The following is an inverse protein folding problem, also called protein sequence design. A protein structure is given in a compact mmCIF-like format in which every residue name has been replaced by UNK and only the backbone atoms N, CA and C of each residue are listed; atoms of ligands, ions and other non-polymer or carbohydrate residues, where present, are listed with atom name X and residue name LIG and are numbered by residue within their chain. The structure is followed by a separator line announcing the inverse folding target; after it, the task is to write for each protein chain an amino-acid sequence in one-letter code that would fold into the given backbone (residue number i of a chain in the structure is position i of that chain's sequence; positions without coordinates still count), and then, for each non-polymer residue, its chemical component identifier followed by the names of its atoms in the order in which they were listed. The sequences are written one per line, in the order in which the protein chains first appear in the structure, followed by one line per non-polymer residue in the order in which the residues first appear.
data_IF_113232006040
#
_entry.id   IF_113232006040
#
_cell.length_a   1.000
_cell.length_b   1.000
_cell.length_c   1.000
_cell.angle_alpha   90.00
_cell.angle_beta   90.00
_cell.angle_gamma   90.00
#
_symmetry.space_group_name_H-M   'P 1'
#
loop_
_entity.id
_entity.type
_entity.pdbx_description
1 polymer ?
#
# COMPACT_ATOMS: atom_id res chain seq x y z
N UNK A 1 -29.46 -27.44 0.40
CA UNK A 1 -28.24 -27.78 -0.37
C UNK A 1 -27.41 -26.89 0.30
N UNK A 2 -26.46 -26.49 1.30
CA UNK A 2 -25.44 -24.94 1.09
C UNK A 2 -24.81 -25.14 -0.02
N UNK A 3 -24.57 -24.24 -0.94
CA UNK A 3 -23.84 -23.46 -1.74
C UNK A 3 -22.33 -23.36 -1.35
N UNK A 4 -21.69 -24.33 -1.42
CA UNK A 4 -20.43 -24.67 -0.89
C UNK A 4 -19.77 -23.36 -2.40
N UNK A 5 -19.31 -22.51 -1.34
CA UNK A 5 -18.65 -21.18 -2.48
C UNK A 5 -16.82 -22.10 -2.49
N UNK A 6 -16.19 -21.79 -3.81
CA UNK A 6 -14.95 -22.24 -3.75
C UNK A 6 -13.66 -21.25 -4.01
N UNK A 7 -13.04 -20.99 -3.20
CA UNK A 7 -11.78 -19.88 -2.75
C UNK A 7 -10.68 -20.99 -4.23
N UNK A 8 -10.76 -19.73 -4.79
CA UNK A 8 -9.50 -20.40 -6.26
C UNK A 8 -8.95 -18.98 -6.41
N UNK A 9 -7.67 -19.48 -7.08
CA UNK A 9 -6.76 -18.47 -6.98
C UNK A 9 -7.48 -17.29 -8.17
N UNK A 10 -6.43 -15.72 -7.94
CA UNK A 10 -7.12 -14.65 -8.15
C UNK A 10 -5.79 -14.76 -10.07
N UNK A 11 -6.95 -14.65 -10.54
CA UNK A 11 -5.85 -14.53 -12.29
C UNK A 11 -5.97 -13.21 -13.05
N UNK A 12 -5.20 -12.77 -13.93
CA UNK A 12 -5.40 -11.83 -14.73
C UNK A 12 -6.75 -10.95 -14.84
N UNK A 13 -7.73 -12.02 -15.53
CA UNK A 13 -8.88 -11.92 -15.95
C UNK A 13 -10.14 -10.87 -14.97
N UNK A 14 -9.49 -11.43 -14.01
CA UNK A 14 -10.60 -10.98 -12.42
C UNK A 14 -10.05 -9.76 -12.21
N UNK A 15 -9.00 -9.16 -12.66
CA UNK A 15 -8.88 -7.55 -12.37
C UNK A 15 -9.79 -6.31 -12.35
N UNK A 16 -10.37 -6.41 -13.72
CA UNK A 16 -11.73 -5.46 -14.51
C UNK A 16 -12.69 -5.64 -13.39
N UNK A 17 -12.79 -7.11 -13.08
CA UNK A 17 -13.98 -7.32 -12.22
C UNK A 17 -13.85 -6.43 -10.50
N UNK A 18 -12.87 -7.02 -10.00
CA UNK A 18 -11.93 -6.43 -8.77
C UNK A 18 -11.61 -4.66 -8.98
N UNK A 19 -11.36 -4.18 -9.91
CA UNK A 19 -11.50 -2.58 -10.33
C UNK A 19 -12.80 -2.17 -10.10
N UNK A 20 -13.98 -2.95 -10.85
CA UNK A 20 -15.21 -2.34 -10.91
C UNK A 20 -15.99 -2.23 -9.15
N UNK A 21 -15.69 -3.19 -8.47
CA UNK A 21 -16.00 -3.92 -7.43
C UNK A 21 -14.94 -2.42 -6.28
N UNK A 22 -13.92 -2.14 -6.39
CA UNK A 22 -13.36 -1.30 -5.51
C UNK A 22 -13.96 0.09 -5.57
N UNK A 23 -14.10 0.22 -7.24
CA UNK A 23 -14.79 1.90 -7.71
C UNK A 23 -15.97 1.77 -7.07
N UNK A 24 -17.31 0.66 -6.96
CA UNK A 24 -18.33 0.73 -5.82
C UNK A 24 -17.93 0.99 -4.32
N UNK A 25 -17.48 0.79 -4.10
CA UNK A 25 -16.43 1.07 -2.38
C UNK A 25 -15.71 2.49 -2.51
N UNK A 26 -15.73 2.96 -3.61
CA UNK A 26 -14.84 4.47 -3.65
C UNK A 26 -13.45 4.08 -3.43
N UNK A 27 -13.05 3.16 -3.36
CA UNK A 27 -11.38 2.80 -3.32
C UNK A 27 -10.41 3.49 -4.60
N UNK A 28 -9.17 3.68 -4.17
CA UNK A 28 -8.36 4.03 -5.16
C UNK A 28 -8.07 3.07 -5.40
N UNK A 29 -7.93 1.82 -6.38
CA UNK A 29 -6.83 0.80 -7.03
C UNK A 29 -6.83 0.74 -8.74
N UNK A 30 -5.29 0.09 -8.41
CA UNK A 30 -4.80 0.47 -10.04
C UNK A 30 -4.70 -0.68 -10.54
N UNK A 31 -4.77 -0.66 -11.71
CA UNK A 31 -4.48 -2.24 -12.40
C UNK A 31 -3.06 -2.74 -12.53
N UNK A 32 -1.74 -1.98 -12.29
CA UNK A 32 -0.66 -2.54 -12.14
C UNK A 32 -0.29 -3.07 -10.71
N UNK A 33 -1.18 -2.58 -9.75
CA UNK A 33 -1.12 -3.68 -8.33
C UNK A 33 -1.30 -5.01 -8.33
N UNK A 34 -2.08 -5.45 -9.17
CA UNK A 34 -2.66 -6.61 -9.46
C UNK A 34 -1.86 -7.44 -10.07
N UNK A 35 -1.38 -6.64 -11.36
CA UNK A 35 -0.17 -7.28 -12.18
C UNK A 35 1.06 -7.75 -11.32
N UNK A 36 1.29 -6.56 -10.33
CA UNK A 36 2.32 -6.87 -9.51
C UNK A 36 2.42 -8.30 -8.48
N UNK A 37 1.21 -7.78 -7.68
CA UNK A 37 0.83 -8.73 -6.75
C UNK A 37 0.84 -10.24 -7.50
N UNK A 38 0.00 -10.55 -8.37
CA UNK A 38 -0.48 -11.54 -9.28
C UNK A 38 1.43 -12.24 -10.07
N UNK A 39 2.49 -11.21 -9.81
CA UNK A 39 3.70 -11.93 -10.29
C UNK A 39 4.38 -11.91 -9.25
N UNK A 40 4.07 -11.61 -8.07
CA UNK A 40 5.57 -11.41 -7.47
C UNK A 40 5.47 -12.28 -6.11
N UNK A 41 3.38 -12.67 -5.97
CA UNK A 41 3.07 -13.63 -4.72
C UNK A 41 1.77 -14.09 -4.98
N UNK A 42 1.74 -14.86 -6.44
CA UNK A 42 0.46 -15.62 -6.93
C UNK A 42 -0.26 -16.41 -5.90
N UNK A 43 0.34 -16.90 -5.13
CA UNK A 43 -0.41 -18.16 -4.09
C UNK A 43 -0.89 -17.36 -3.21
N UNK A 44 -0.58 -16.18 -2.87
CA UNK A 44 -1.19 -15.46 -1.84
C UNK A 44 -2.23 -14.52 -2.26
N UNK A 45 -2.86 -14.47 -3.38
CA UNK A 45 -4.21 -14.07 -4.29
C UNK A 45 -5.39 -15.10 -4.41
N UNK A 46 -6.01 -14.91 -4.20
CA UNK A 46 -7.58 -15.72 -4.06
C UNK A 46 -9.02 -14.59 -4.41
N UNK A 47 -9.94 -15.30 -5.34
CA UNK A 47 -11.05 -15.62 -5.40
C UNK A 47 -11.95 -16.21 -5.31
N UNK A 48 -13.39 -15.88 -5.01
CA UNK A 48 -14.59 -16.44 -4.88
C UNK A 48 -15.36 -16.34 -6.26
N UNK A 49 -16.08 -17.07 -6.54
CA UNK A 49 -16.36 -17.24 -7.98
C UNK A 49 -18.49 -17.38 -7.49
N UNK A 50 -19.03 -16.48 -8.53
CA UNK A 50 -20.81 -16.80 -8.44
C UNK A 50 -20.61 -18.42 -9.43
N UNK A 51 -22.01 -18.75 -9.82
CA UNK A 51 -22.37 -19.91 -10.57
C UNK A 51 -21.88 -19.63 -12.06
N UNK A 52 -21.84 -18.45 -12.70
CA UNK A 52 -21.30 -18.07 -13.95
C UNK A 52 -19.97 -18.01 -13.87
N UNK A 53 -19.27 -17.87 -12.52
CA UNK A 53 -17.89 -18.28 -12.88
C UNK A 53 -17.21 -16.62 -12.66
N UNK A 54 -18.33 -15.86 -12.53
CA UNK A 54 -17.94 -13.84 -12.32
C UNK A 54 -17.20 -13.86 -10.83
N UNK A 55 -16.04 -13.11 -10.29
CA UNK A 55 -15.08 -12.94 -9.46
C UNK A 55 -16.31 -12.18 -8.61
N UNK A 56 -16.74 -12.81 -7.25
CA UNK A 56 -18.02 -11.95 -6.18
C UNK A 56 -16.76 -11.27 -4.79
N UNK A 57 -15.87 -11.93 -4.86
CA UNK A 57 -14.72 -11.69 -3.72
C UNK A 57 -13.60 -11.99 -3.41
N UNK A 58 -12.74 -10.82 -3.55
CA UNK A 58 -11.49 -10.97 -3.24
C UNK A 58 -10.44 -10.46 -2.22
N UNK A 59 -9.26 -11.57 -2.44
CA UNK A 59 -8.23 -11.16 -1.60
C UNK A 59 -6.52 -11.34 -1.97
N UNK A 60 -5.92 -10.13 -1.76
CA UNK A 60 -4.42 -10.58 -2.41
C UNK A 60 -3.63 -10.59 -1.09
N UNK A 61 -2.45 -10.93 -0.99
CA UNK A 61 -1.15 -11.09 -0.54
C UNK A 61 0.21 -10.82 -0.83
N UNK A 62 0.95 -10.32 -0.32
CA UNK A 62 2.15 -10.43 -1.04
C UNK A 62 3.47 -10.71 0.57
N UNK A 63 4.15 -11.23 0.03
CA UNK A 63 5.62 -11.92 1.10
C UNK A 63 6.52 -10.85 0.86
N UNK A 64 7.03 -10.13 1.73
CA UNK A 64 8.22 -9.36 2.00
C UNK A 64 9.06 -10.30 2.42
N UNK A 65 10.16 -9.60 3.27
CA UNK A 65 11.52 -10.83 3.68
C UNK A 65 10.85 -11.80 4.72
N UNK A 66 10.88 -11.14 6.08
CA UNK A 66 10.17 -12.05 6.92
C UNK A 66 8.75 -11.57 7.20
N UNK A 67 8.30 -10.71 6.71
CA UNK A 67 6.74 -10.07 6.59
C UNK A 67 5.87 -10.22 5.49
N UNK A 68 4.54 -10.35 5.77
CA UNK A 68 3.95 -10.11 4.45
C UNK A 68 2.63 -9.19 4.58
N UNK A 69 2.00 -8.83 3.84
CA UNK A 69 1.17 -7.56 3.53
C UNK A 69 0.22 -8.29 2.90
N UNK A 70 -1.35 -7.93 3.93
CA UNK A 70 -2.59 -8.65 2.91
C UNK A 70 -3.73 -7.39 3.04
N UNK A 71 -3.71 -7.51 1.39
CA UNK A 71 -4.68 -6.29 1.08
C UNK A 71 -5.86 -6.45 0.36
N UNK A 72 -6.33 -5.93 -0.23
CA UNK A 72 -7.48 -5.88 -1.53
C UNK A 72 -8.91 -6.72 -0.89
N UNK A 73 -8.90 -7.09 0.33
CA UNK A 73 -10.27 -8.01 1.00
C UNK A 73 -11.56 -6.90 0.60
N UNK A 74 -12.20 -7.87 -0.37
CA UNK A 74 -13.45 -7.00 -0.93
C UNK A 74 -14.20 -8.12 -1.12
N UNK A 75 -15.51 -8.14 -0.82
CA UNK A 75 -16.48 -8.95 -0.92
C UNK A 75 -18.12 -8.19 -1.60
N UNK A 76 -18.49 -8.41 -2.26
CA UNK A 76 -19.59 -7.96 -2.90
C UNK A 76 -20.86 -7.51 -1.81
N UNK A 77 -21.59 -6.71 -2.04
CA UNK A 77 -22.22 -6.33 -1.05
C UNK A 77 -23.81 -7.50 -0.24
N UNK A 78 -23.90 -8.04 -1.39
CA UNK A 78 -25.02 -9.31 -1.19
C UNK A 78 -24.99 -10.30 -0.47
N UNK A 79 -22.87 -10.55 -0.10
CA UNK A 79 -22.62 -11.84 0.39
C UNK A 79 -21.98 -11.05 1.59
N UNK A 80 -21.54 -10.00 1.79
CA UNK A 80 -21.38 -10.20 3.28
C UNK A 80 -22.33 -10.84 4.57
N UNK A 81 -21.20 -10.55 5.42
CA UNK A 81 -21.98 -11.33 6.52
C UNK A 81 -22.17 -12.90 6.83
N UNK A 82 -21.83 -13.32 5.54
CA UNK A 82 -21.98 -14.67 5.11
C UNK A 82 -20.38 -16.26 5.23
N UNK A 83 -19.61 -14.85 5.92
CA UNK A 83 -18.05 -15.73 5.87
C UNK A 83 -17.44 -16.18 5.22
N UNK A 84 -18.09 -15.09 3.93
CA UNK A 84 -16.97 -15.35 2.64
C UNK A 84 -15.74 -14.63 2.87
N UNK A 85 -15.56 -13.31 3.67
CA UNK A 85 -14.29 -12.62 3.76
C UNK A 85 -13.45 -13.22 4.58
N UNK A 86 -14.33 -13.44 5.46
CA UNK A 86 -13.15 -14.20 6.71
C UNK A 86 -12.59 -15.54 5.80
N UNK A 87 -13.23 -16.60 5.22
CA UNK A 87 -12.61 -17.71 4.59
C UNK A 87 -11.43 -17.61 3.63
N UNK A 88 -11.98 -16.21 3.02
CA UNK A 88 -10.30 -15.48 2.10
C UNK A 88 -9.43 -15.08 2.85
N UNK A 89 -9.77 -14.29 3.90
CA UNK A 89 -8.78 -14.07 4.70
C UNK A 89 -8.09 -14.99 5.12
N UNK A 90 -8.89 -15.59 5.66
CA UNK A 90 -7.82 -16.89 6.44
C UNK A 90 -6.83 -17.55 5.22
N UNK A 91 -7.33 -17.75 4.18
CA UNK A 91 -6.85 -18.50 3.48
C UNK A 91 -5.49 -17.35 2.68
N UNK A 92 -5.46 -16.67 2.56
CA UNK A 92 -4.35 -15.67 2.35
C UNK A 92 -3.61 -15.48 3.77
N UNK A 93 -3.94 -15.67 4.89
CA UNK A 93 -3.20 -15.73 5.96
C UNK A 93 -2.02 -16.81 5.82
N UNK A 94 -3.14 -17.82 5.47
CA UNK A 94 -2.12 -19.31 5.53
C UNK A 94 -1.04 -19.43 4.82
N UNK A 95 -1.67 -18.71 3.43
CA UNK A 95 -0.55 -18.51 2.33
C UNK A 95 1.05 -18.10 2.59
N UNK A 96 0.57 -17.01 3.39
CA UNK A 96 1.98 -15.92 3.69
C UNK A 96 2.95 -16.83 4.55
N UNK A 97 1.67 -17.65 6.13
CA UNK A 97 2.68 -18.48 6.83
C UNK A 97 3.16 -19.90 6.04
N UNK A 98 2.89 -20.00 5.19
CA UNK A 98 3.10 -21.47 4.09
C UNK A 98 4.76 -20.82 3.95
N UNK A 99 4.65 -19.76 3.34
CA UNK A 99 5.56 -18.98 2.38
C UNK A 99 7.06 -18.81 4.02
N UNK A 100 6.84 -18.85 4.99
CA UNK A 100 7.39 -18.46 6.31
C UNK A 100 7.44 -17.22 6.57
N UNK A 101 6.53 -16.31 6.30
CA UNK A 101 6.29 -15.22 6.74
C UNK A 101 5.90 -14.76 8.71
N UNK A 102 6.48 -14.49 9.34
CA UNK A 102 6.29 -14.44 10.72
C UNK A 102 5.63 -13.01 11.09
N UNK A 103 5.46 -11.64 10.38
CA UNK A 103 5.32 -10.78 10.64
C UNK A 103 3.82 -10.44 9.87
N UNK A 104 2.67 -10.52 10.28
CA UNK A 104 1.85 -10.11 8.80
C UNK A 104 0.83 -9.10 9.02
N UNK A 105 1.05 -8.49 8.45
CA UNK A 105 0.68 -6.81 8.01
C UNK A 105 -0.83 -6.37 7.08
N UNK A 106 -1.23 -5.80 7.63
CA UNK A 106 -2.49 -5.04 6.73
C UNK A 106 -3.07 -3.82 7.26
N UNK A 107 -3.65 -2.52 6.50
CA UNK A 107 -4.65 -1.38 7.05
C UNK A 107 -6.11 -2.36 6.54
N UNK A 108 -6.51 -1.80 7.82
CA UNK A 108 -8.07 -2.02 7.89
C UNK A 108 -8.84 -0.90 8.10
N UNK A 109 -10.17 -0.88 7.27
CA UNK A 109 -11.16 -0.17 7.45
C UNK A 109 -12.00 -0.13 8.68
N UNK A 110 -12.47 0.50 9.35
CA UNK A 110 -14.02 0.47 10.28
C UNK A 110 -14.54 -0.58 10.28
N UNK A 111 -15.20 -1.32 9.08
CA UNK A 111 -15.67 -2.52 8.97
C UNK A 111 -15.12 -4.00 8.74
N UNK A 112 -13.49 -3.82 8.56
CA UNK A 112 -12.82 -5.22 8.70
C UNK A 112 -12.32 -5.32 10.21
N UNK A 113 -12.01 -4.09 10.76
CA UNK A 113 -11.00 -4.00 12.14
C UNK A 113 -11.53 -5.33 12.80
N UNK A 114 -12.74 -5.76 13.22
CA UNK A 114 -13.27 -6.57 13.90
C UNK A 114 -13.08 -7.90 13.40
N UNK A 115 -13.08 -8.06 12.16
CA UNK A 115 -12.69 -9.53 11.72
C UNK A 115 -10.92 -10.05 11.93
N UNK A 116 -10.32 -8.86 11.61
CA UNK A 116 -8.58 -9.51 11.90
C UNK A 116 -8.62 -9.19 13.41
N UNK A 117 -8.89 -8.60 14.59
CA UNK A 117 -8.84 -8.63 15.70
C UNK A 117 -9.18 -10.25 16.01
N UNK A 118 -10.12 -10.29 15.32
CA UNK A 118 -10.48 -12.24 16.09
C UNK A 118 -9.26 -13.33 15.80
N UNK A 119 -8.45 -12.79 14.33
CA UNK A 119 -7.59 -13.55 14.08
C UNK A 119 -5.80 -12.96 14.80
N UNK A 120 -6.16 -12.54 15.88
CA UNK A 120 -5.06 -12.12 16.79
C UNK A 120 -4.38 -10.52 15.76
N UNK A 121 -4.79 -10.10 15.15
CA UNK A 121 -4.25 -8.53 15.19
C UNK A 121 -4.52 -7.46 15.24
N UNK A 122 -3.56 -6.63 15.95
CA UNK A 122 -3.31 -5.77 17.05
C UNK A 122 -3.17 -4.51 15.98
N UNK A 123 -3.76 -3.32 16.35
CA UNK A 123 -3.72 -2.00 15.77
C UNK A 123 -2.26 -1.36 16.41
N UNK A 124 -1.21 -1.30 15.30
CA UNK A 124 0.25 -0.62 15.97
C UNK A 124 0.00 0.68 15.47
N UNK A 125 -0.94 1.62 14.72
CA UNK A 125 -0.62 2.74 14.36
C UNK A 125 -2.25 3.14 13.31
N UNK A 126 -2.13 4.53 13.00
CA UNK A 126 -3.19 4.63 12.29
C UNK A 126 -2.51 5.23 10.67
N UNK A 127 -3.17 4.94 9.59
CA UNK A 127 -2.45 5.33 8.23
C UNK A 127 -3.52 6.79 7.88
N UNK A 128 -2.98 7.90 7.84
CA UNK A 128 -4.07 9.09 7.31
C UNK A 128 -3.37 9.43 5.85
N UNK A 129 -4.43 8.96 5.16
CA UNK A 129 -4.42 9.57 3.64
C UNK A 129 -4.80 11.18 3.71
N UNK A 130 -3.51 12.22 3.42
CA UNK A 130 -3.55 13.66 3.16
C UNK A 130 -3.41 13.37 1.48
N UNK A 131 -4.14 14.49 1.17
CA UNK A 131 -4.65 15.17 0.00
C UNK A 131 -4.00 16.66 -0.18
N UNK A 132 -3.60 16.98 -1.07
CA UNK A 132 -2.71 18.20 -1.95
C UNK A 132 -2.77 18.47 -3.36
N UNK A 133 -1.86 19.50 -3.60
CA UNK A 133 -1.90 19.72 -5.04
C UNK A 133 -0.38 19.82 -5.40
N UNK A 134 0.43 19.18 -6.63
CA UNK A 134 1.77 20.02 -7.52
C UNK A 134 1.76 21.55 -7.06
N UNK A 135 2.61 21.72 -7.07
CA UNK A 135 3.32 23.24 -7.27
C UNK A 135 4.40 23.71 -8.25
N UNK A 136 4.02 23.20 -9.54
CA UNK A 136 4.91 23.19 -10.37
C UNK A 136 4.43 24.31 -11.43
N UNK A 137 4.69 24.90 -11.69
CA UNK A 137 4.47 26.40 -12.75
C UNK A 137 4.57 26.35 -14.46
N UNK A 138 6.22 25.70 -14.08
CA UNK A 138 6.49 25.94 -15.78
C UNK A 138 6.96 24.83 -15.54
N UNK A 139 7.12 24.03 -17.13
CA UNK A 139 8.44 22.53 -17.30
C UNK A 139 9.56 22.90 -16.90
N UNK A 140 10.19 22.82 -15.80
CA UNK A 140 11.81 22.85 -15.65
C UNK A 140 12.38 21.54 -15.25
N UNK A 141 13.40 21.35 -15.88
CA UNK A 141 14.68 20.17 -15.94
C UNK A 141 14.06 19.26 -15.80
N UNK A 142 13.99 17.95 -15.97
CA UNK A 142 13.67 17.04 -15.38
C UNK A 142 15.08 16.22 -14.56
N UNK A 143 15.59 16.37 -13.48
CA UNK A 143 16.75 15.56 -12.88
C UNK A 143 16.82 14.11 -13.16
N UNK A 144 18.04 13.72 -13.38
CA UNK A 144 18.61 12.21 -14.20
C UNK A 144 17.76 10.95 -13.67
N UNK A 145 18.02 10.20 -14.54
CA UNK A 145 17.87 8.62 -13.80
C UNK A 145 18.81 8.34 -13.14
N UNK A 146 18.38 7.31 -12.13
CA UNK A 146 19.18 6.46 -11.24
C UNK A 146 19.77 5.04 -11.32
N UNK A 147 21.14 5.14 -11.40
CA UNK A 147 21.69 3.69 -11.25
C UNK A 147 21.67 2.58 -9.88
N UNK A 148 22.44 1.50 -11.11
CA UNK A 148 22.49 0.38 -9.23
C UNK A 148 22.72 0.35 -7.96
N UNK A 149 23.66 1.85 -7.55
CA UNK A 149 23.66 2.11 -6.48
C UNK A 149 22.44 2.89 -5.50
N UNK A 150 22.03 3.12 -6.52
CA UNK A 150 20.46 4.08 -5.96
C UNK A 150 19.45 2.77 -5.43
N UNK A 151 19.59 1.38 -5.65
CA UNK A 151 18.95 0.23 -5.26
C UNK A 151 19.25 0.31 -4.58
N UNK A 152 20.79 -0.02 -3.59
CA UNK A 152 21.08 -0.17 -2.56
C UNK A 152 20.64 0.78 -1.32
N UNK A 153 20.73 1.87 -1.75
CA UNK A 153 20.58 3.13 -0.99
C UNK A 153 19.39 3.38 -0.40
N UNK A 154 18.25 3.01 -1.53
CA UNK A 154 16.91 3.18 -1.15
C UNK A 154 16.07 1.92 -0.27
N UNK A 155 16.48 0.35 -0.72
CA UNK A 155 16.62 -0.66 0.06
C UNK A 155 17.10 -0.72 1.81
N UNK A 156 18.52 0.44 1.71
CA UNK A 156 19.04 0.13 2.86
C UNK A 156 17.75 1.38 3.85
N UNK A 157 17.61 2.44 3.55
CA UNK A 157 16.76 3.38 3.72
C UNK A 157 15.36 3.06 4.38
N UNK A 158 14.56 2.26 3.30
CA UNK A 158 13.48 1.71 3.88
C UNK A 158 13.44 0.87 4.97
N UNK A 159 14.88 -0.05 4.78
CA UNK A 159 14.43 -1.21 5.89
C UNK A 159 15.01 -0.58 7.58
N UNK A 160 15.47 0.51 7.37
CA UNK A 160 15.63 1.20 8.93
C UNK A 160 14.26 1.98 9.04
N UNK A 161 13.29 2.38 7.95
CA UNK A 161 12.53 2.38 8.56
C UNK A 161 11.41 1.61 9.06
N UNK A 162 11.31 0.24 8.03
CA UNK A 162 9.86 -0.57 7.99
C UNK A 162 10.30 -1.72 8.86
N UNK A 163 11.86 -1.78 8.94
CA UNK A 163 12.41 -3.51 9.96
C UNK A 163 12.57 -4.57 8.99
N UNK A 164 12.03 -4.84 7.74
CA UNK A 164 11.98 -5.85 7.12
C UNK A 164 12.66 -5.17 5.22
N UNK A 165 12.93 -6.36 4.54
CA UNK A 165 13.23 -6.45 3.22
C UNK A 165 11.79 -5.85 2.31
N UNK A 166 11.95 -5.06 1.67
CA UNK A 166 10.35 -4.64 1.16
C UNK A 166 10.77 -4.66 -0.74
N UNK A 167 12.50 -5.23 -1.01
CA UNK A 167 13.22 -5.51 -2.23
C UNK A 167 11.90 -5.53 -3.52
N UNK A 168 11.46 -6.21 -3.94
CA UNK A 168 10.11 -6.40 -4.84
C UNK A 168 9.36 -5.04 -4.80
N UNK A 169 8.50 -4.91 -3.82
CA UNK A 169 7.58 -3.64 -3.80
C UNK A 169 8.59 -2.76 -4.23
N UNK A 170 9.47 -2.07 -3.54
CA UNK A 170 10.37 -0.91 -4.06
C UNK A 170 10.98 -1.08 -5.64
N UNK A 171 11.42 -2.29 -5.79
CA UNK A 171 11.60 -2.55 -7.58
C UNK A 171 10.45 -1.67 -8.16
N UNK A 172 9.04 -2.46 -7.99
CA UNK A 172 8.12 -2.03 -8.49
C UNK A 172 7.89 -0.83 -8.67
N UNK A 173 7.76 -0.30 -7.45
CA UNK A 173 7.62 1.45 -7.61
C UNK A 173 8.27 2.36 -7.72
N UNK A 174 9.56 1.91 -7.98
CA UNK A 174 10.47 2.90 -8.56
C UNK A 174 10.69 2.47 -10.29
N UNK A 175 10.39 1.23 -10.53
CA UNK A 175 10.04 1.37 -11.84
C UNK A 175 9.29 1.38 -12.56
N UNK A 176 8.29 2.21 -12.19
CA UNK A 176 6.95 2.43 -12.45
C UNK A 176 6.96 4.38 -12.53
N UNK A 177 7.49 5.13 -11.22
CA UNK A 177 7.59 5.88 -10.52
C UNK A 177 8.38 7.11 -10.80
N UNK A 178 8.72 7.92 -10.58
CA UNK A 178 9.86 8.86 -10.31
C UNK A 178 10.14 9.06 -9.19
N UNK A 179 11.46 8.28 -9.02
CA UNK A 179 12.47 8.04 -7.56
C UNK A 179 13.37 9.81 -7.72
N UNK A 180 13.15 10.31 -6.30
CA UNK A 180 13.63 11.45 -5.80
C UNK A 180 14.62 10.86 -4.48
N UNK A 181 16.10 10.98 -4.52
CA UNK A 181 16.92 9.97 -3.58
C UNK A 181 17.74 11.21 -3.09
N UNK A 182 18.17 11.58 -1.76
CA UNK A 182 18.79 12.10 -1.15
C UNK A 182 19.73 10.97 -0.41
N UNK A 183 20.79 11.64 0.57
CA UNK A 183 21.60 10.83 0.93
C UNK A 183 20.92 9.96 2.36
N UNK A 184 20.22 10.13 2.99
CA UNK A 184 19.31 10.40 3.92
C UNK A 184 17.79 10.10 3.72
N UNK A 185 17.13 10.11 2.55
CA UNK A 185 16.03 9.84 2.51
C UNK A 185 15.75 9.64 0.87
N UNK A 186 14.52 8.84 0.94
CA UNK A 186 13.99 8.94 -0.88
C UNK A 186 12.06 8.92 -0.35
N UNK A 187 12.00 9.19 -1.49
CA UNK A 187 10.81 9.34 -2.42
C UNK A 187 9.83 9.27 -3.63
N UNK A 188 8.75 7.63 -3.89
CA UNK A 188 9.04 7.82 -5.31
C UNK A 188 7.24 8.33 -5.61
N UNK A 189 7.37 9.16 -6.68
CA UNK A 189 6.09 9.83 -7.05
C UNK A 189 5.47 8.91 -8.23
N UNK A 190 4.96 8.34 -7.68
CA UNK A 190 3.76 7.65 -8.85
C UNK A 190 2.92 7.53 -9.70
N UNK A 191 2.47 7.58 -10.67
CA UNK A 191 1.45 7.51 -11.29
C UNK A 191 0.33 7.35 -10.68
N UNK A 192 -1.20 7.37 -10.57
CA UNK A 192 -1.89 6.72 -9.73
C UNK A 192 -4.01 7.56 -10.51
N UNK A 193 -4.02 7.26 -11.81
CA UNK A 193 -4.94 7.71 -12.55
C UNK A 193 -4.04 9.30 -12.90
N UNK A 194 -5.11 10.43 -13.13
CA UNK A 194 -5.06 11.93 -13.19
C UNK A 194 -4.37 12.04 -11.89
N UNK A 195 -3.60 11.39 -10.86
CA UNK A 195 -3.33 12.22 -9.60
C UNK A 195 -2.21 11.43 -9.57
N UNK A 196 -0.96 11.98 -8.37
CA UNK A 196 0.10 11.03 -8.24
C UNK A 196 0.02 10.81 -6.33
N UNK A 197 0.08 9.33 -6.37
CA UNK A 197 0.80 8.60 -5.37
C UNK A 197 2.32 9.26 -4.94
N UNK A 198 2.55 10.05 -3.54
CA UNK A 198 3.55 10.21 -2.68
C UNK A 198 4.00 8.83 -2.22
N UNK A 199 4.85 7.85 -2.33
CA UNK A 199 5.07 6.63 -1.74
C UNK A 199 6.16 5.65 -2.41
N UNK A 200 6.93 4.60 -1.84
CA UNK A 200 7.43 5.04 -0.67
C UNK A 200 7.90 6.24 -0.44
N UNK A 201 7.76 6.67 1.18
CA UNK A 201 8.37 8.03 1.04
C UNK A 201 9.12 7.44 2.41
N UNK A 202 10.55 7.36 3.03
CA UNK A 202 11.00 7.46 4.43
C UNK A 202 12.19 8.55 4.18
N UNK A 203 12.50 8.83 5.36
CA UNK A 203 13.79 9.92 5.92
C UNK A 203 14.53 9.66 7.29
N UNK A 204 15.66 9.82 7.28
CA UNK A 204 16.18 9.28 8.50
C UNK A 204 16.62 10.41 9.29
N UNK A 205 16.00 11.70 8.66
CA UNK A 205 15.79 13.07 9.22
C UNK A 205 14.97 13.82 8.94
N UNK A 206 14.25 14.71 9.71
CA UNK A 206 12.87 15.86 9.16
C UNK A 206 13.60 16.77 8.32
N UNK A 207 14.71 17.06 8.13
CA UNK A 207 14.86 18.07 6.81
C UNK A 207 15.29 17.48 5.63
N UNK A 208 15.79 16.20 5.65
CA UNK A 208 15.50 15.62 4.41
C UNK A 208 13.98 14.96 3.84
N UNK A 209 13.20 15.05 5.13
CA UNK A 209 12.16 14.70 4.17
C UNK A 209 11.38 16.21 3.80
N UNK A 210 11.95 16.95 4.28
CA UNK A 210 11.16 18.47 3.89
C UNK A 210 11.74 18.90 2.70
N UNK A 211 12.84 18.55 2.45
CA UNK A 211 13.92 18.85 1.08
C UNK A 211 13.13 18.01 -0.03
N UNK A 212 12.82 16.69 0.42
CA UNK A 212 12.35 15.97 -0.94
C UNK A 212 11.16 16.23 -1.33
N UNK A 213 10.16 16.30 0.07
CA UNK A 213 8.67 16.77 0.01
C UNK A 213 8.68 18.25 -0.98
N UNK A 214 9.17 19.17 -1.02
CA UNK A 214 9.12 20.33 -1.78
C UNK A 214 9.59 19.98 -2.87
N UNK A 215 10.79 19.17 -3.11
CA UNK A 215 11.19 18.77 -4.40
C UNK A 215 10.08 18.37 -5.18
N UNK A 216 9.56 17.39 -4.67
CA UNK A 216 8.43 16.21 -5.57
C UNK A 216 7.53 16.99 -5.64
N UNK A 217 6.88 17.99 -4.69
CA UNK A 217 5.65 19.01 -5.00
C UNK A 217 6.23 19.62 -6.24
N UNK A 218 7.25 20.49 -6.14
CA UNK A 218 7.80 21.14 -7.68
C UNK A 218 7.46 20.46 -9.13
N UNK A 219 7.92 19.27 -8.66
CA UNK A 219 7.70 18.43 -9.86
C UNK A 219 6.44 17.85 -10.71
N UNK A 220 5.64 18.01 -9.86
CA UNK A 220 3.66 17.93 -10.15
C UNK A 220 3.27 18.97 -10.50
N UNK A 221 2.47 19.11 -11.78
CA UNK A 221 1.74 20.43 -11.73
C UNK A 221 0.97 20.90 -11.09
N UNK A 222 0.62 22.13 -10.55
CA UNK A 222 -0.16 22.68 -9.72
C UNK A 222 -1.65 22.16 -9.68
N UNK A 223 -2.09 21.68 -11.01
CA UNK A 223 -3.63 21.13 -11.23
C UNK A 223 -3.48 19.62 -10.76
N UNK A 224 -2.72 19.06 -10.41
CA UNK A 224 -2.54 17.72 -10.43
C UNK A 224 -2.89 17.32 -8.97
N UNK A 225 -3.51 16.69 -8.53
CA UNK A 225 -3.82 16.41 -7.25
C UNK A 225 -2.64 15.49 -6.66
N UNK A 226 -2.38 15.47 -5.42
CA UNK A 226 -1.36 14.71 -4.94
C UNK A 226 -2.07 13.80 -3.48
N UNK A 227 -1.77 12.49 -3.83
CA UNK A 227 -2.06 11.98 -2.31
C UNK A 227 -0.37 11.28 -1.47
N UNK A 228 -0.48 11.04 -0.10
CA UNK A 228 0.57 10.81 1.17
C UNK A 228 -0.52 10.36 2.02
N UNK A 229 0.27 8.64 1.91
CA UNK A 229 -0.42 7.68 2.73
C UNK A 229 0.38 7.50 4.40
N UNK A 230 0.31 8.65 5.52
CA UNK A 230 1.24 8.43 6.61
C UNK A 230 0.34 8.16 7.96
N UNK A 231 2.00 7.46 8.42
CA UNK A 231 1.60 7.15 9.98
C UNK A 231 1.12 8.45 10.84
N UNK A 232 0.15 8.53 11.65
CA UNK A 232 -0.20 9.42 12.82
C UNK A 232 0.22 9.71 13.80
N UNK A 233 1.53 9.08 14.06
CA UNK A 233 2.40 9.14 15.18
C UNK A 233 3.51 9.59 14.62
N UNK A 234 3.90 9.81 13.27
CA UNK A 234 4.71 10.71 12.86
C UNK A 234 4.62 12.24 12.82
N UNK A 235 4.78 12.48 14.03
CA UNK A 235 4.17 14.14 14.45
C UNK A 235 5.20 15.01 13.06
N UNK A 236 6.44 14.73 12.55
CA UNK A 236 7.17 15.70 11.78
C UNK A 236 6.06 15.72 10.35
N UNK A 237 5.89 14.19 9.50
CA UNK A 237 4.99 14.55 8.72
C UNK A 237 4.01 15.36 9.32
N UNK A 238 3.14 15.23 9.80
CA UNK A 238 1.79 15.87 9.61
C UNK A 238 2.21 17.34 9.83
N UNK A 239 2.90 17.57 10.56
CA UNK A 239 3.33 19.42 10.65
C UNK A 239 4.19 19.90 9.40
N UNK A 240 4.97 18.74 8.21
CA UNK A 240 5.18 19.07 6.94
C UNK A 240 4.20 19.06 5.84
N UNK A 241 2.78 18.25 6.23
CA UNK A 241 1.78 18.50 5.33
C UNK A 241 0.88 19.53 5.62
N UNK A 242 0.82 20.09 7.16
CA UNK A 242 -0.03 20.96 7.31
C UNK A 242 0.33 22.40 6.96
N UNK A 243 1.82 22.64 6.89
CA UNK A 243 2.60 23.64 6.42
C UNK A 243 1.82 23.57 5.01
N UNK A 244 2.02 22.45 4.27
CA UNK A 244 1.84 22.79 2.65
C UNK A 244 0.34 23.20 2.53
N UNK A 245 -0.60 23.04 3.45
CA UNK A 245 -1.85 23.10 3.31
C UNK A 245 -2.77 22.11 2.76
N UNK A 246 -2.23 20.52 3.10
CA UNK A 246 -2.74 19.07 2.39
C UNK A 246 -3.69 19.23 3.62
N UNK A 247 -4.90 18.22 3.13
CA UNK A 247 -5.75 17.79 3.92
C UNK A 247 -6.39 16.88 3.82
N UNK A 248 -6.91 16.35 5.28
CA UNK A 248 -7.07 14.36 5.29
C UNK A 248 -8.15 14.26 4.77
N UNK A 249 -7.82 13.07 3.76
CA UNK A 249 -9.31 12.44 3.09
C UNK A 249 -9.63 11.00 3.46
N UNK A 250 -8.97 10.65 4.32
CA UNK A 250 -9.58 9.47 4.96
C UNK A 250 -8.10 8.81 6.08
N UNK A 251 -8.67 8.01 6.56
CA UNK A 251 -7.44 7.49 7.29
C UNK A 251 -8.12 5.80 7.56
N UNK A 252 -6.85 4.55 8.15
CA UNK A 252 -7.14 3.10 8.26
C UNK A 252 -5.85 2.62 8.98
N UNK A 253 -6.97 1.72 9.85
CA UNK A 253 -5.91 1.89 11.33
C UNK A 253 -4.83 0.64 10.60
N UNK A 254 -3.56 0.60 10.99
CA UNK A 254 -2.11 0.08 10.76
C UNK A 254 -2.37 -1.51 11.50
N UNK A 255 -2.55 -2.74 11.20
CA UNK A 255 -2.73 -3.73 12.48
C UNK A 255 -1.78 -4.64 11.88
N UNK A 256 -0.99 -5.07 12.94
CA UNK A 256 -0.54 -6.37 12.51
C UNK A 256 -0.70 -7.39 13.48
N UNK A 257 0.08 -8.85 13.10
CA UNK A 257 0.10 -10.01 13.82
C UNK A 257 1.12 -10.73 13.70
N UNK A 258 1.46 -12.00 14.70
CA UNK A 258 2.64 -12.52 14.82
C UNK A 258 4.01 -11.82 15.60
N UNK A 259 5.14 -11.89 15.16
CA UNK A 259 6.25 -11.33 15.70
C UNK A 259 6.21 -9.94 15.25
N UNK A 260 6.41 -9.48 16.62
CA UNK A 260 6.44 -7.48 16.78
C UNK A 260 7.56 -7.07 16.22
N UNK A 261 6.91 -6.39 14.90
CA UNK A 261 7.94 -5.33 14.27
C UNK A 261 8.72 -4.72 14.63
N UNK A 262 9.77 -4.07 14.01
CA UNK A 262 11.05 -3.09 14.11
C UNK A 262 10.60 -1.96 13.20
N UNK A 263 8.73 -1.70 13.63
CA UNK A 263 8.29 -0.68 12.90
C UNK A 263 8.91 0.81 13.36
N UNK A 264 9.26 1.67 12.37
CA UNK A 264 9.62 3.01 12.98
C UNK A 264 9.31 4.44 12.01
N UNK A 265 7.82 4.36 12.52
CA UNK A 265 6.99 5.59 11.68
C UNK A 265 7.63 7.11 12.13
N UNK A 266 8.75 7.32 12.84
CA UNK A 266 8.92 8.94 12.95
C UNK A 266 9.96 8.63 11.46
N UNK A 267 10.18 8.10 10.79
CA UNK A 267 11.04 7.60 9.60
C UNK A 267 9.95 7.43 8.17
N UNK A 268 9.12 7.20 8.29
CA UNK A 268 7.92 7.32 7.63
C UNK A 268 6.79 8.17 7.32
N UNK A 269 6.84 8.93 5.95
CA UNK A 269 6.49 9.53 5.55
C UNK A 269 5.51 9.34 4.41
N UNK A 270 5.55 8.37 3.89
CA UNK A 270 4.67 7.70 2.94
C UNK A 270 4.58 6.20 2.64
N UNK A 271 3.35 5.29 2.76
CA UNK A 271 3.24 4.41 1.99
C UNK A 271 3.06 4.39 0.74
N UNK A 272 3.88 2.94 -0.05
CA UNK A 272 3.55 2.86 -1.46
C UNK A 272 2.28 3.07 -1.94
N UNK A 273 1.17 2.25 -0.72
CA UNK A 273 0.08 1.80 -1.44
C UNK A 273 -0.90 2.09 -0.19
N UNK A 274 -1.72 2.32 0.13
CA UNK A 274 -2.66 2.55 1.40
C UNK A 274 -3.32 1.22 1.79
N UNK A 275 -3.51 0.33 1.08
CA UNK A 275 -4.24 -0.87 1.06
C UNK A 275 -4.08 -1.97 0.37
N UNK A 276 -2.71 -1.51 -0.54
CA UNK A 276 -2.63 -3.12 -1.24
C UNK A 276 -1.40 -4.06 -0.70
N UNK A 277 -0.22 -3.10 -1.15
CA UNK A 277 0.85 -3.75 -0.60
C UNK A 277 2.00 -3.02 0.48
N UNK A 278 1.49 -2.31 1.29
CA UNK A 278 2.43 -1.28 2.06
C UNK A 278 3.10 -0.21 1.62
#
# INVERSE_FOLDING_TARGET
MGNQMTIEPFSKDDITTFLDLALAEGWVAEQWEFHFLLTAFPQGCFCVRDRAGKGVAFVTSLRHGRSGWIGNLIVQTDLRGKGVGEALFIRSLAALREAGAETFWLTASKLGKSLYEKHGFSTIDTIIRWTGFGRQHHREHDPEACGDETATSVSAIDYQTWGDRRDALLAATVGRGRLLLRDSGFLVIQPCGDTKQFGPFSALDSATAEHILNAALLTVPYTTKVYLDSPASNRTALRHFNRRRMRIAGSNELMYAGVKPEYRPELMYGLATMGSCG
#
